data_IF_178709749263
#
_entry.id   IF_178709749263
#
_cell.length_a   1.000
_cell.length_b   1.000
_cell.length_c   1.000
_cell.angle_alpha   90.00
_cell.angle_beta   90.00
_cell.angle_gamma   90.00
#
_symmetry.space_group_name_H-M   'P 1'
#
loop_
_entity.id
_entity.type
_entity.pdbx_description
1 polymer ?
#
# COMPACT_ATOMS: atom_id res chain seq x y z
N UNK A 1 -10.52 -26.35 12.04
CA UNK A 1 -10.31 -24.79 12.41
C UNK A 1 -10.24 -23.91 11.14
N UNK A 2 -10.83 -23.06 10.40
CA UNK A 2 -10.14 -22.23 9.40
C UNK A 2 -9.58 -20.93 10.78
N UNK A 3 -8.52 -20.75 10.44
CA UNK A 3 -7.98 -19.85 11.29
C UNK A 3 -8.17 -18.74 10.88
N UNK A 4 -9.28 -17.36 11.05
CA UNK A 4 -9.52 -16.07 10.92
C UNK A 4 -8.20 -15.19 10.46
N UNK A 5 -7.62 -15.39 9.20
CA UNK A 5 -6.62 -14.37 8.80
C UNK A 5 -7.32 -12.96 8.37
N UNK A 6 -6.28 -12.16 9.41
CA UNK A 6 -6.30 -10.92 9.28
C UNK A 6 -6.88 -10.06 8.07
N UNK A 7 -7.46 -8.96 7.73
CA UNK A 7 -7.98 -8.19 6.90
C UNK A 7 -6.58 -7.02 6.76
N UNK A 8 -6.05 -6.81 5.63
CA UNK A 8 -5.55 -5.42 5.57
C UNK A 8 -6.25 -4.68 4.82
N UNK A 9 -6.51 -3.79 5.44
CA UNK A 9 -6.98 -2.57 4.83
C UNK A 9 -6.21 -0.88 4.92
N UNK A 10 -5.89 -0.67 3.55
CA UNK A 10 -5.57 0.66 3.26
C UNK A 10 -6.10 1.38 3.09
N UNK A 11 -5.88 2.65 4.06
CA UNK A 11 -6.71 3.89 3.63
C UNK A 11 -5.77 4.83 2.74
N UNK A 12 -6.39 5.23 1.52
CA UNK A 12 -5.77 5.47 0.23
C UNK A 12 -6.45 6.84 -0.15
N UNK A 13 -7.35 6.86 0.60
CA UNK A 13 -8.39 8.01 -0.66
C UNK A 13 -8.08 9.48 -0.13
N UNK A 14 -7.58 9.92 0.49
CA UNK A 14 -6.77 11.17 0.67
C UNK A 14 -6.48 12.07 -0.66
N UNK A 15 -6.81 13.20 -0.48
CA UNK A 15 -6.14 14.20 -1.78
C UNK A 15 -4.96 14.73 -1.05
N UNK A 16 -3.60 14.89 -2.15
CA UNK A 16 -2.70 15.40 -1.48
C UNK A 16 -2.77 16.54 -2.03
N UNK A 17 -3.82 17.51 -1.21
CA UNK A 17 -3.62 18.53 -1.36
C UNK A 17 -2.50 19.98 -1.21
N UNK A 18 -2.01 19.40 -1.05
CA UNK A 18 0.02 19.94 -1.08
C UNK A 18 1.10 19.56 -1.83
N UNK A 19 0.39 18.09 -2.28
CA UNK A 19 1.45 17.41 -3.27
C UNK A 19 0.71 17.86 -4.50
N UNK A 20 -0.69 18.87 -5.10
CA UNK A 20 -0.99 18.76 -6.00
C UNK A 20 -1.66 17.74 -7.12
N UNK A 21 -2.01 16.62 -6.09
CA UNK A 21 -2.24 15.44 -6.56
C UNK A 21 -2.68 14.02 -5.99
N UNK A 22 -2.57 13.31 -6.67
CA UNK A 22 -3.13 11.60 -5.82
C UNK A 22 -1.32 11.11 -5.98
N UNK A 23 -0.58 11.49 -4.25
CA UNK A 23 0.74 11.00 -4.58
C UNK A 23 0.85 9.92 -4.06
N UNK A 24 -0.18 8.68 -4.58
CA UNK A 24 -0.12 7.45 -4.09
C UNK A 24 0.48 6.68 -5.51
N UNK A 25 0.23 7.06 -6.52
CA UNK A 25 0.51 6.36 -7.64
C UNK A 25 1.81 7.20 -8.17
N UNK A 26 2.60 8.12 -7.31
CA UNK A 26 3.58 8.73 -7.73
C UNK A 26 5.32 7.74 -7.23
N UNK A 27 6.03 7.65 -8.69
CA UNK A 27 7.07 6.97 -8.03
C UNK A 27 7.92 7.69 -7.31
N UNK A 28 8.40 6.61 -6.57
CA UNK A 28 9.29 6.80 -5.02
C UNK A 28 10.71 5.96 -5.24
N UNK A 29 10.29 4.42 -5.71
CA UNK A 29 11.47 3.53 -5.99
C UNK A 29 12.74 4.00 -6.94
N UNK A 30 13.43 3.04 -6.85
CA UNK A 30 14.54 3.35 -8.23
C UNK A 30 14.15 2.79 -9.49
N UNK A 31 13.40 1.55 -9.32
CA UNK A 31 12.41 1.15 -10.56
C UNK A 31 11.11 2.01 -11.12
N UNK A 32 10.40 2.66 -10.28
CA UNK A 32 9.24 3.47 -10.35
C UNK A 32 8.37 3.01 -9.42
N UNK A 33 8.90 2.09 -8.56
CA UNK A 33 7.79 1.32 -7.38
C UNK A 33 7.08 3.24 -6.93
N UNK A 34 5.91 2.20 -6.51
CA UNK A 34 5.22 3.79 -5.73
C UNK A 34 4.95 2.92 -4.23
N UNK A 35 4.60 4.15 -3.88
CA UNK A 35 4.36 3.96 -2.01
C UNK A 35 3.48 2.87 -1.72
N UNK A 36 2.36 2.47 -2.80
CA UNK A 36 1.75 1.63 -2.76
C UNK A 36 2.22 0.05 -3.05
N UNK A 37 2.94 -0.13 -3.33
CA UNK A 37 3.71 -1.50 -4.16
C UNK A 37 4.33 -1.58 -2.95
N UNK A 38 5.50 -1.02 -2.71
CA UNK A 38 5.95 -0.94 -0.93
C UNK A 38 5.33 -1.20 0.09
N UNK A 39 4.02 -0.74 0.30
CA UNK A 39 2.86 -1.89 1.40
C UNK A 39 2.54 -2.70 0.94
N UNK A 40 2.25 -3.51 -0.10
CA UNK A 40 1.99 -4.76 -0.58
C UNK A 40 3.03 -5.50 -0.24
N UNK A 41 3.91 -5.31 -0.67
CA UNK A 41 5.69 -6.19 -0.58
C UNK A 41 5.70 -6.26 1.43
N UNK A 42 5.21 -5.57 1.82
CA UNK A 42 5.85 -5.03 3.42
C UNK A 42 4.50 -6.07 3.89
N UNK A 43 3.14 -5.85 3.54
CA UNK A 43 2.28 -6.54 4.51
C UNK A 43 1.84 -7.97 3.73
N UNK A 44 2.83 -8.41 2.61
CA UNK A 44 2.54 -9.88 1.88
C UNK A 44 3.79 -10.15 2.78
N UNK A 45 5.09 -9.87 3.75
CA UNK A 45 6.33 -10.09 4.21
C UNK A 45 5.72 -10.31 5.83
N UNK A 46 4.88 -9.43 6.35
CA UNK A 46 4.21 -9.42 7.82
C UNK A 46 3.35 -10.70 7.45
N UNK A 47 2.90 -11.24 6.62
CA UNK A 47 1.76 -12.72 6.82
C UNK A 47 0.69 -12.76 6.06
N UNK A 48 0.31 -11.05 5.89
CA UNK A 48 -1.10 -10.82 4.85
C UNK A 48 -1.44 -11.34 3.67
N UNK A 49 -2.57 -12.71 3.72
CA UNK A 49 -2.42 -13.21 2.58
C UNK A 49 -3.85 -13.47 1.91
N UNK A 50 -3.91 -13.71 1.32
CA UNK A 50 -5.11 -14.05 0.21
C UNK A 50 -6.18 -14.83 0.61
#
# INVERSE_FOLDING_TARGET
>A
MTSEQPTLLVLAAGMGSRYGGLKQLDPVGPSGETIMDYSIYDARKAGFNK
#
